data_IF_461054097672
#
_entry.id   IF_461054097672
#
_cell.length_a   1.000
_cell.length_b   1.000
_cell.length_c   1.000
_cell.angle_alpha   90.00
_cell.angle_beta   90.00
_cell.angle_gamma   90.00
#
_symmetry.space_group_name_H-M   'P 1'
#
loop_
_entity.id
_entity.type
_entity.pdbx_description
1 polymer ?
#
# COMPACT_ATOMS: atom_id res chain seq x y z
N UNK A 1 -19.32 -12.12 22.68
CA UNK A 1 -18.54 -10.96 21.70
C UNK A 1 -19.77 -9.56 21.85
N UNK A 2 -18.98 -8.55 22.08
CA UNK A 2 -19.88 -7.58 22.66
C UNK A 2 -19.63 -6.49 21.81
N UNK A 3 -19.92 -6.22 20.77
CA UNK A 3 -20.15 -4.97 19.96
C UNK A 3 -19.97 -3.78 20.60
N UNK A 4 -19.64 -3.03 19.93
CA UNK A 4 -19.23 -1.36 20.83
C UNK A 4 -20.33 -0.03 19.54
N UNK A 5 -20.81 0.64 20.17
CA UNK A 5 -22.26 1.38 19.79
C UNK A 5 -21.04 2.13 18.71
N UNK A 6 -19.35 2.17 18.48
CA UNK A 6 -19.17 2.69 17.50
C UNK A 6 -18.92 1.35 16.10
N UNK A 7 -18.65 0.29 16.33
CA UNK A 7 -19.00 -0.44 15.39
C UNK A 7 -20.09 -0.93 14.72
N UNK A 8 -20.79 -0.83 15.53
CA UNK A 8 -22.73 -0.25 14.69
C UNK A 8 -22.86 0.84 14.13
N UNK A 9 -21.88 1.85 14.63
CA UNK A 9 -22.09 3.26 13.54
C UNK A 9 -20.98 2.68 12.31
N UNK A 10 -20.02 2.59 12.72
CA UNK A 10 -19.17 2.49 10.94
C UNK A 10 -19.87 0.87 10.14
N UNK A 11 -20.65 -0.11 10.78
CA UNK A 11 -21.01 -0.74 10.11
C UNK A 11 -22.51 -0.65 9.37
N UNK A 12 -23.01 0.66 9.95
CA UNK A 12 -24.15 0.95 9.22
C UNK A 12 -23.44 2.48 8.28
N UNK A 13 -23.02 3.35 8.37
CA UNK A 13 -22.04 4.16 7.46
C UNK A 13 -21.91 2.96 6.10
N UNK A 14 -20.96 2.14 6.29
CA UNK A 14 -20.45 1.13 5.40
C UNK A 14 -21.97 0.51 4.71
N UNK A 15 -22.69 0.62 5.38
CA UNK A 15 -23.76 -0.38 5.05
C UNK A 15 -24.93 1.08 4.21
N UNK A 16 -24.82 2.18 4.50
CA UNK A 16 -25.53 3.45 3.44
C UNK A 16 -24.87 3.72 2.39
N UNK A 17 -23.21 4.05 2.53
CA UNK A 17 -22.63 4.35 1.58
C UNK A 17 -22.46 3.24 0.58
N UNK A 18 -22.56 1.93 0.75
CA UNK A 18 -23.08 0.97 -0.55
C UNK A 18 -24.03 1.23 -0.97
N UNK A 19 -25.16 1.18 -0.14
CA UNK A 19 -26.93 1.21 -0.54
C UNK A 19 -26.93 2.38 -1.57
N UNK A 20 -26.11 3.82 -1.33
CA UNK A 20 -25.83 5.22 -1.98
C UNK A 20 -25.40 4.99 -3.04
N UNK A 21 -24.52 3.71 -3.39
CA UNK A 21 -23.22 4.01 -4.75
C UNK A 21 -23.94 3.00 -5.62
N UNK A 22 -24.54 1.88 -4.80
CA UNK A 22 -25.54 0.62 -5.67
C UNK A 22 -26.70 1.43 -6.57
N UNK A 23 -27.10 2.30 -5.90
CA UNK A 23 -28.72 3.04 -5.98
C UNK A 23 -28.03 4.47 -7.23
N UNK A 24 -27.27 5.12 -7.13
CA UNK A 24 -26.69 6.12 -7.95
C UNK A 24 -26.46 5.04 -9.37
N UNK A 25 -25.51 3.57 -9.09
CA UNK A 25 -25.43 3.37 -10.13
C UNK A 25 -26.24 2.60 -11.19
N UNK A 26 -27.53 1.73 -10.62
CA UNK A 26 -28.31 1.46 -11.17
C UNK A 26 -29.52 2.35 -11.77
N UNK A 27 -29.66 3.31 -11.33
CA UNK A 27 -30.43 4.85 -11.65
C UNK A 27 -30.00 5.19 -13.33
N UNK A 28 -28.16 5.52 -12.95
CA UNK A 28 -27.68 5.47 -14.36
C UNK A 28 -27.44 4.79 -15.31
N UNK A 29 -27.43 3.11 -15.19
CA UNK A 29 -27.03 2.71 -16.42
C UNK A 29 -28.06 1.92 -16.98
N UNK A 30 -29.57 1.90 -16.20
CA UNK A 30 -30.85 2.04 -17.14
C UNK A 30 -31.53 0.47 -17.36
N UNK A 31 -30.88 -0.25 -16.28
CA UNK A 31 -30.97 -1.90 -16.60
C UNK A 31 -31.22 -2.36 -15.63
N UNK A 32 -31.54 -2.07 -14.58
CA UNK A 32 -32.21 -2.53 -13.24
C UNK A 32 -33.16 -1.55 -12.58
N UNK A 33 -34.30 -1.95 -12.86
CA UNK A 33 -35.63 -1.41 -12.33
C UNK A 33 -35.87 -1.52 -11.17
N UNK A 34 -36.10 -0.44 -10.20
CA UNK A 34 -36.11 -0.57 -8.99
C UNK A 34 -37.64 -0.58 -8.45
N UNK A 35 -38.63 -1.00 -7.93
CA UNK A 35 -39.37 -1.22 -7.50
C UNK A 35 -39.82 -0.72 -5.66
N UNK A 36 -38.57 -0.56 -5.14
CA UNK A 36 -38.54 -0.23 -3.67
C UNK A 36 -37.40 0.44 -3.30
N UNK A 37 -37.62 1.72 -2.31
CA UNK A 37 -35.98 2.15 -2.09
C UNK A 37 -35.11 0.74 -0.76
N UNK A 38 -36.22 -0.27 -0.47
CA UNK A 38 -35.77 -1.29 0.81
C UNK A 38 -35.35 -2.53 0.15
N UNK A 39 -35.63 -2.55 -1.98
CA UNK A 39 -34.58 -3.04 -2.47
C UNK A 39 -33.21 -2.81 -2.24
N UNK A 40 -32.89 -1.70 -2.32
CA UNK A 40 -31.00 -1.19 -2.36
C UNK A 40 -30.73 -1.32 -0.66
N UNK A 41 -31.54 -1.14 -0.22
CA UNK A 41 -30.45 -1.82 1.22
C UNK A 41 -30.44 -2.81 1.54
N UNK A 42 -31.57 -4.00 0.89
CA UNK A 42 -31.25 -5.48 0.89
C UNK A 42 -29.79 -6.20 0.23
N UNK A 43 -29.79 -5.46 -0.70
CA UNK A 43 -28.63 -5.10 -1.66
C UNK A 43 -27.25 -5.46 -1.12
N UNK A 44 -27.39 -4.15 -0.27
CA UNK A 44 -26.28 -3.88 0.57
C UNK A 44 -26.06 -4.85 1.41
N UNK A 45 -26.87 -5.22 2.03
CA UNK A 45 -26.89 -6.46 3.03
C UNK A 45 -26.52 -7.71 2.50
N UNK A 46 -26.75 -8.04 1.08
CA UNK A 46 -26.55 -9.77 0.71
C UNK A 46 -25.32 -9.42 0.31
N UNK A 47 -24.63 -8.09 -0.29
CA UNK A 47 -23.09 -7.72 -0.28
C UNK A 47 -22.87 -7.83 0.58
N UNK A 48 -23.10 -7.21 1.70
CA UNK A 48 -21.83 -7.45 2.92
C UNK A 48 -21.99 -8.81 3.21
N UNK A 49 -22.88 -9.55 3.45
CA UNK A 49 -23.58 -11.10 3.88
C UNK A 49 -22.29 -12.06 3.04
N UNK A 50 -22.43 -11.77 1.22
CA UNK A 50 -21.77 -12.39 0.51
C UNK A 50 -20.16 -12.03 0.74
N UNK A 51 -19.88 -10.96 0.98
CA UNK A 51 -18.93 -11.06 1.10
C UNK A 51 -18.46 -11.70 2.47
N UNK A 52 -18.87 -11.22 3.55
CA UNK A 52 -18.58 -12.41 4.67
C UNK A 52 -18.03 -13.51 4.58
N UNK A 53 -19.29 -14.46 3.67
CA UNK A 53 -18.81 -15.56 3.46
C UNK A 53 -18.17 -16.01 2.62
N UNK A 54 -17.47 -15.31 1.59
CA UNK A 54 -16.44 -15.71 0.71
C UNK A 54 -15.09 -15.16 1.31
N UNK A 55 -14.56 -14.47 2.12
CA UNK A 55 -13.61 -13.98 3.11
C UNK A 55 -12.64 -15.72 3.46
N UNK A 56 -13.03 -16.31 4.15
CA UNK A 56 -12.66 -17.69 4.28
C UNK A 56 -11.91 -18.63 2.99
N UNK A 57 -12.63 -18.70 1.79
CA UNK A 57 -12.46 -19.22 0.53
C UNK A 57 -11.55 -18.38 0.43
N UNK A 58 -11.49 -16.95 0.01
CA UNK A 58 -10.26 -15.84 -0.44
C UNK A 58 -9.14 -16.24 0.10
N UNK A 59 -9.12 -16.19 1.60
CA UNK A 59 -7.85 -16.44 2.68
C UNK A 59 -7.32 -18.00 1.78
N UNK A 60 -8.05 -19.21 1.88
CA UNK A 60 -7.14 -20.29 1.13
C UNK A 60 -6.64 -20.38 -0.46
N UNK A 61 -7.62 -19.04 -1.00
CA UNK A 61 -6.90 -19.09 -2.45
C UNK A 61 -5.67 -18.18 -2.65
N UNK A 62 -5.54 -17.27 -1.69
CA UNK A 62 -4.45 -16.89 -1.90
C UNK A 62 -3.51 -17.15 -1.15
N UNK A 63 -3.43 -18.07 0.04
CA UNK A 63 -2.41 -18.52 0.21
C UNK A 63 -1.71 -19.73 -0.64
N UNK A 64 -2.52 -19.96 -1.68
CA UNK A 64 -2.25 -20.71 -2.59
C UNK A 64 -1.64 -20.38 -4.14
N UNK A 65 -2.49 -19.01 -4.19
CA UNK A 65 -2.28 -18.91 -5.47
C UNK A 65 -1.35 -16.82 -5.81
N UNK A 66 -0.83 -16.70 -4.32
CA UNK A 66 0.15 -15.86 -4.30
C UNK A 66 -1.23 -14.30 -4.29
N UNK A 67 -0.49 -12.82 -4.70
CA UNK A 67 -1.11 -11.77 -4.84
C UNK A 67 -2.06 -11.80 -5.91
N UNK A 68 -1.76 -12.04 -6.87
CA UNK A 68 -2.03 -12.04 -8.40
C UNK A 68 -3.54 -12.44 -8.19
N UNK A 69 -3.01 -14.03 -7.58
CA UNK A 69 -4.42 -15.26 -8.04
C UNK A 69 -5.57 -14.70 -6.81
N UNK A 70 -5.13 -14.21 -5.63
CA UNK A 70 -5.76 -13.25 -4.53
C UNK A 70 -6.53 -11.90 -5.39
N UNK A 71 -6.57 -11.53 -5.82
CA UNK A 71 -7.01 -10.42 -6.44
C UNK A 71 -7.91 -11.01 -7.66
N UNK A 72 -7.51 -11.96 -8.57
CA UNK A 72 -8.23 -11.95 -9.44
C UNK A 72 -9.79 -13.14 -8.43
N UNK A 73 -9.18 -13.53 -7.81
CA UNK A 73 -10.31 -14.94 -6.95
C UNK A 73 -11.09 -13.50 -6.37
N UNK A 74 -10.98 -12.54 -5.42
CA UNK A 74 -11.57 -11.32 -5.00
C UNK A 74 -12.43 -10.61 -5.92
N UNK A 75 -11.75 -10.84 -7.39
CA UNK A 75 -12.54 -9.64 -8.15
C UNK A 75 -14.06 -10.58 -8.86
N UNK A 76 -13.62 -11.80 -8.87
CA UNK A 76 -14.66 -12.25 -9.17
C UNK A 76 -15.38 -12.95 -8.02
N UNK A 77 -14.89 -13.60 -7.13
CA UNK A 77 -15.97 -13.36 -5.51
C UNK A 77 -16.97 -12.36 -5.68
N UNK A 78 -16.90 -11.33 -6.12
CA UNK A 78 -17.03 -9.40 -6.01
C UNK A 78 -18.42 -9.87 -7.08
N UNK A 79 -18.18 -9.98 -8.01
CA UNK A 79 -19.17 -10.00 -9.95
C UNK A 79 -19.94 -11.28 -9.10
N UNK A 80 -19.86 -12.08 -8.89
CA UNK A 80 -21.03 -13.45 -8.50
C UNK A 80 -21.79 -13.19 -6.73
N UNK A 81 -21.00 -12.32 -6.17
CA UNK A 81 -21.64 -11.64 -4.82
C UNK A 81 -22.90 -10.87 -5.66
N UNK A 82 -22.59 -9.81 -6.25
CA UNK A 82 -23.38 -9.01 -6.49
C UNK A 82 -24.42 -9.56 -7.79
N UNK A 83 -23.52 -10.20 -8.60
CA UNK A 83 -24.77 -10.67 -9.58
C UNK A 83 -25.73 -11.28 -8.84
N UNK A 84 -25.48 -12.78 -7.58
CA UNK A 84 -26.44 -13.12 -6.81
C UNK A 84 -27.52 -11.88 -6.10
N UNK A 85 -27.00 -11.26 -5.75
CA UNK A 85 -27.73 -9.99 -4.61
C UNK A 85 -28.53 -9.50 -5.38
N UNK A 86 -28.00 -9.57 -6.59
CA UNK A 86 -29.50 -8.71 -7.82
C UNK A 86 -30.46 -9.46 -8.25
N UNK A 87 -30.13 -10.51 -8.58
CA UNK A 87 -31.25 -11.74 -8.76
C UNK A 87 -32.13 -12.60 -7.81
N UNK A 88 -31.39 -12.40 -6.55
CA UNK A 88 -32.30 -12.90 -5.35
C UNK A 88 -33.16 -11.92 -4.76
N UNK A 89 -33.14 -10.69 -5.45
CA UNK A 89 -33.64 -9.71 -4.45
C UNK A 89 -34.97 -8.86 -5.03
N UNK A 90 -36.12 -9.61 -4.26
CA UNK A 90 -37.20 -9.31 -5.19
C UNK A 90 -37.65 -7.90 -5.60
N UNK A 91 -38.29 -7.71 -7.26
CA UNK A 91 -38.47 -6.50 -7.78
C UNK A 91 -37.56 -6.10 -8.27
N UNK A 92 -36.91 -6.59 -8.45
CA UNK A 92 -35.20 -6.23 -9.57
C UNK A 92 -35.47 -7.07 -11.02
N UNK A 93 -35.44 -6.25 -12.21
CA UNK A 93 -35.12 -6.74 -13.45
C UNK A 93 -34.00 -6.66 -13.85
N UNK A 94 -33.14 -7.74 -14.15
CA UNK A 94 -31.51 -7.61 -14.55
C UNK A 94 -32.15 -7.71 -16.22
N UNK A 95 -31.37 -6.56 -17.01
CA UNK A 95 -31.50 -6.94 -18.56
C UNK A 95 -30.37 -8.56 -18.75
N UNK A 96 -29.65 -8.50 -18.12
CA UNK A 96 -28.50 -9.60 -18.35
C UNK A 96 -27.52 -9.13 -17.59
N UNK A 97 -26.78 -10.47 -17.24
CA UNK A 97 -25.23 -10.56 -16.53
C UNK A 97 -24.38 -9.55 -17.14
N UNK A 98 -24.10 -8.98 -18.08
CA UNK A 98 -23.37 -7.71 -18.31
C UNK A 98 -23.48 -6.96 -17.84
N UNK A 99 -24.47 -6.62 -17.18
CA UNK A 99 -24.86 -4.92 -16.49
C UNK A 99 -24.17 -4.84 -15.13
N UNK A 100 -23.76 -6.22 -14.36
CA UNK A 100 -23.40 -6.29 -13.17
C UNK A 100 -21.68 -5.78 -13.22
N UNK A 101 -20.78 -5.98 -13.99
CA UNK A 101 -19.47 -5.16 -13.74
C UNK A 101 -19.56 -3.60 -14.14
N UNK A 102 -20.56 -3.11 -14.54
CA UNK A 102 -20.96 -2.02 -14.93
C UNK A 102 -21.33 -0.94 -13.54
N UNK A 103 -21.81 -1.92 -13.33
CA UNK A 103 -23.05 -1.38 -11.64
C UNK A 103 -21.71 -1.53 -11.04
N UNK A 104 -20.75 -2.47 -10.64
CA UNK A 104 -19.95 -2.87 -9.84
C UNK A 104 -18.65 -1.53 -9.94
N UNK A 105 -18.38 -1.30 -11.04
CA UNK A 105 -17.19 -0.30 -11.35
C UNK A 105 -18.14 1.15 -10.73
N UNK A 106 -19.33 1.59 -11.33
CA UNK A 106 -19.87 2.80 -11.31
C UNK A 106 -20.34 2.76 -9.71
N UNK A 107 -20.68 1.88 -8.95
CA UNK A 107 -21.20 1.81 -7.45
C UNK A 107 -19.44 1.91 -6.86
N UNK A 108 -18.47 1.60 -7.73
CA UNK A 108 -17.05 1.71 -6.85
C UNK A 108 -17.01 3.59 -7.09
N UNK A 109 -16.62 3.99 -8.03
CA UNK A 109 -16.55 5.10 -8.32
C UNK A 109 -17.36 6.48 -7.28
N UNK A 110 -18.51 5.96 -7.31
CA UNK A 110 -19.26 7.03 -6.70
C UNK A 110 -19.01 6.91 -5.17
N UNK A 111 -18.83 5.63 -4.27
CA UNK A 111 -18.17 5.68 -3.28
C UNK A 111 -16.77 5.80 -3.16
N UNK A 112 -15.66 6.06 -4.24
CA UNK A 112 -14.89 6.86 -3.85
C UNK A 112 -14.65 8.47 -3.96
N UNK A 113 -15.62 8.48 -4.61
CA UNK A 113 -15.86 10.12 -4.88
C UNK A 113 -16.08 10.47 -3.32
N UNK A 114 -17.58 10.19 -2.94
CA UNK A 114 -18.18 10.52 -1.59
C UNK A 114 -17.26 10.29 -0.49
N UNK A 115 -16.01 9.32 -0.58
CA UNK A 115 -14.99 9.57 0.39
C UNK A 115 -14.46 10.71 0.11
N UNK A 116 -13.77 11.25 -0.98
CA UNK A 116 -12.57 12.40 -1.38
C UNK A 116 -13.11 13.13 -0.91
N UNK A 117 -14.32 13.44 -1.14
CA UNK A 117 -15.91 14.86 -0.90
C UNK A 117 -15.37 15.25 1.04
N UNK A 118 -15.62 13.86 1.49
CA UNK A 118 -15.62 13.81 3.26
C UNK A 118 -14.53 14.12 3.68
N UNK A 119 -12.99 14.07 2.79
CA UNK A 119 -11.85 13.89 3.09
C UNK A 119 -11.29 12.61 4.05
N UNK A 120 -12.12 11.57 3.75
CA UNK A 120 -11.92 10.36 4.58
C UNK A 120 -10.82 9.50 3.89
N UNK A 121 -9.72 9.09 3.73
CA UNK A 121 -8.55 8.54 2.84
C UNK A 121 -8.69 6.88 3.98
N UNK A 122 -8.85 5.93 3.45
CA UNK A 122 -8.80 4.74 3.76
C UNK A 122 -7.69 4.05 4.24
N UNK A 123 -6.23 4.10 4.48
CA UNK A 123 -5.37 4.03 4.87
C UNK A 123 -5.97 3.98 6.08
N UNK A 124 -6.97 5.37 6.32
CA UNK A 124 -7.12 5.60 8.20
C UNK A 124 -8.43 4.49 8.50
N UNK A 125 -8.92 3.36 7.56
CA UNK A 125 -9.85 2.49 8.06
C UNK A 125 -9.64 1.26 8.03
N UNK A 126 -8.87 0.87 7.03
CA UNK A 126 -7.96 -0.33 7.44
C UNK A 126 -6.79 -0.22 8.76
N UNK A 127 -5.81 0.66 8.55
CA UNK A 127 -5.36 1.22 10.43
C UNK A 127 -6.52 1.40 11.20
N UNK A 128 -7.91 1.65 11.25
CA UNK A 128 -8.72 1.93 12.20
C UNK A 128 -8.95 0.35 12.55
N UNK A 129 -8.93 -0.13 12.15
CA UNK A 129 -8.97 -1.70 12.62
C UNK A 129 -7.98 -2.38 13.37
N UNK A 130 -6.75 -1.70 12.88
CA UNK A 130 -5.49 -2.57 12.83
C UNK A 130 -5.29 -1.93 14.56
N UNK A 131 -5.28 -0.69 14.65
CA UNK A 131 -5.55 0.00 15.62
C UNK A 131 -6.35 -0.43 17.06
N UNK A 132 -7.37 -0.70 16.30
CA UNK A 132 -8.52 -0.70 17.03
C UNK A 132 -8.14 -2.36 17.99
N UNK A 133 -7.42 -3.03 17.19
CA UNK A 133 -6.97 -4.70 17.73
C UNK A 133 -6.13 -4.49 18.27
N UNK A 134 -4.69 -3.54 18.28
CA UNK A 134 -3.50 -3.77 19.27
C UNK A 134 -4.02 -2.90 20.45
N UNK A 135 -5.11 -1.85 20.22
CA UNK A 135 -5.70 -1.33 21.73
C UNK A 135 -6.30 -2.52 22.59
N UNK A 136 -6.95 -3.15 21.59
CA UNK A 136 -7.77 -4.27 22.69
C UNK A 136 -7.03 -5.69 23.13
N UNK A 137 -5.76 -5.57 21.92
CA UNK A 137 -4.85 -6.54 22.43
C UNK A 137 -4.06 -6.01 24.03
N UNK A 138 -3.66 -5.37 23.79
CA UNK A 138 -3.13 -3.88 25.18
C UNK A 138 -3.93 -4.02 26.07
N UNK A 139 -4.93 -3.58 26.06
CA UNK A 139 -5.91 -3.85 27.45
C UNK A 139 -6.26 -5.56 27.65
N UNK A 140 -6.10 -6.58 27.09
CA UNK A 140 -5.77 -7.49 27.51
C UNK A 140 -4.77 -7.85 28.19
N UNK A 141 -3.52 -7.86 27.82
CA UNK A 141 -2.18 -8.20 28.04
C UNK A 141 -1.79 -7.64 29.06
N UNK A 142 -2.49 -6.56 29.54
CA UNK A 142 -1.68 -5.27 30.27
C UNK A 142 -0.94 -4.33 30.21
N UNK A 143 -0.63 -4.25 29.53
CA UNK A 143 0.21 -3.40 28.34
C UNK A 143 -0.02 -1.81 28.30
N UNK A 144 -1.27 -1.51 28.91
CA UNK A 144 -1.59 -0.19 29.18
C UNK A 144 -0.38 0.51 29.54
N UNK A 145 1.14 0.22 29.59
CA UNK A 145 2.19 0.64 30.49
C UNK A 145 2.50 2.15 29.80
N UNK A 146 3.13 3.58 30.05
CA UNK A 146 3.86 3.87 29.94
C UNK A 146 4.93 3.27 28.25
N UNK A 147 4.93 4.53 27.16
CA UNK A 147 6.02 4.23 26.65
C UNK A 147 7.25 4.03 26.97
N UNK A 148 7.41 3.90 27.74
CA UNK A 148 9.13 4.38 28.23
C UNK A 148 9.29 2.79 28.66
N UNK A 149 8.30 2.01 29.17
CA UNK A 149 8.57 1.32 29.75
C UNK A 149 7.98 -0.13 28.67
N UNK A 150 8.44 -0.22 27.38
CA UNK A 150 7.84 -1.04 26.62
C UNK A 150 9.27 -1.47 26.18
N UNK A 151 9.21 -2.76 25.89
CA UNK A 151 10.90 -3.17 24.96
C UNK A 151 11.18 -2.36 23.68
N UNK A 152 11.89 -1.73 23.51
CA UNK A 152 12.21 -1.14 22.60
C UNK A 152 12.14 -1.91 21.06
N UNK A 153 11.88 -0.97 20.11
CA UNK A 153 12.07 -0.98 18.82
C UNK A 153 12.55 0.23 17.92
N UNK A 154 12.75 -0.80 16.29
CA UNK A 154 13.31 0.09 16.05
C UNK A 154 12.53 0.34 14.35
N UNK A 155 11.47 1.21 13.62
CA UNK A 155 11.04 1.22 12.63
C UNK A 155 12.15 2.20 11.62
N UNK A 156 12.32 1.69 10.54
CA UNK A 156 13.22 2.48 9.09
C UNK A 156 12.05 2.59 8.00
N UNK A 157 12.23 3.84 7.48
CA UNK A 157 11.06 4.19 6.53
C UNK A 157 12.01 4.83 5.41
N UNK A 158 12.32 4.06 4.33
CA UNK A 158 13.53 4.67 3.18
C UNK A 158 12.11 5.33 2.07
N UNK A 159 12.06 6.38 2.11
CA UNK A 159 11.34 7.49 1.22
C UNK A 159 12.19 7.29 -0.22
N UNK A 160 12.09 6.60 -1.26
CA UNK A 160 13.17 5.91 -2.16
C UNK A 160 12.78 7.27 -3.08
N UNK A 161 14.06 7.61 -3.94
CA UNK A 161 14.47 8.77 -4.38
C UNK A 161 14.34 10.05 -4.12
N UNK A 162 14.11 10.27 -2.52
CA UNK A 162 13.87 11.12 -2.05
C UNK A 162 14.88 12.06 -1.55
N UNK A 163 15.96 12.98 -2.10
CA UNK A 163 16.98 13.68 -2.15
C UNK A 163 16.66 14.76 -1.14
N UNK A 164 17.49 15.61 -0.16
CA UNK A 164 17.41 16.66 0.83
C UNK A 164 16.56 17.81 0.35
N UNK A 165 16.73 18.19 -0.51
CA UNK A 165 16.40 19.79 -1.26
C UNK A 165 15.19 19.26 -1.84
N UNK A 166 14.58 17.97 -2.57
CA UNK A 166 13.35 17.72 -2.49
C UNK A 166 12.45 18.01 -1.34
N UNK A 167 12.98 17.48 -0.26
CA UNK A 167 12.44 17.27 0.91
C UNK A 167 11.93 18.81 1.64
N UNK A 168 13.08 19.53 1.64
CA UNK A 168 13.14 20.98 1.72
C UNK A 168 11.72 21.71 1.14
N UNK A 169 12.07 21.54 0.05
CA UNK A 169 10.78 22.38 -0.84
C UNK A 169 9.76 21.66 -0.79
N UNK A 170 9.23 20.35 -0.11
CA UNK A 170 7.92 19.76 0.22
C UNK A 170 7.94 20.62 1.53
N UNK A 171 8.47 20.67 2.33
CA UNK A 171 8.41 20.63 3.70
C UNK A 171 8.12 22.26 3.61
N UNK A 172 8.65 23.29 2.73
CA UNK A 172 8.67 24.87 3.01
C UNK A 172 7.05 24.54 1.60
N UNK A 173 6.62 23.83 1.36
CA UNK A 173 5.68 23.81 0.43
C UNK A 173 4.28 23.50 1.04
N UNK A 174 4.62 23.15 2.10
CA UNK A 174 3.82 22.81 3.76
C UNK A 174 2.64 21.42 3.29
N UNK A 175 3.71 20.66 1.98
CA UNK A 175 3.41 19.34 1.77
C UNK A 175 3.93 17.92 2.73
N UNK A 176 4.56 18.40 3.63
CA UNK A 176 5.34 17.55 4.30
C UNK A 176 4.85 17.57 5.67
N UNK A 177 3.33 17.56 6.67
CA UNK A 177 3.53 18.39 7.55
C UNK A 177 3.68 17.46 8.92
N UNK A 178 3.83 16.04 8.55
CA UNK A 178 4.15 15.23 10.09
C UNK A 178 5.60 15.40 9.70
N UNK A 179 6.31 15.30 8.81
CA UNK A 179 7.82 15.24 9.31
C UNK A 179 8.31 16.88 9.65
N UNK A 180 7.55 17.84 8.97
CA UNK A 180 7.62 19.51 9.72
C UNK A 180 7.28 19.52 11.40
N UNK A 181 6.23 18.44 11.65
CA UNK A 181 5.64 18.99 12.76
C UNK A 181 7.01 17.83 13.83
N UNK A 182 7.42 16.88 13.32
CA UNK A 182 8.70 16.09 13.86
C UNK A 182 9.77 16.64 14.08
N UNK A 183 10.53 17.78 12.96
CA UNK A 183 11.62 18.85 13.39
C UNK A 183 11.23 19.57 14.26
N UNK A 184 10.43 20.28 14.20
CA UNK A 184 9.67 21.71 14.62
C UNK A 184 9.34 21.37 16.40
N UNK A 185 9.09 19.81 16.34
CA UNK A 185 8.76 19.64 18.03
C UNK A 185 9.97 18.91 18.51
N UNK A 186 11.12 18.91 17.91
CA UNK A 186 12.60 18.45 18.11
C UNK A 186 12.35 16.48 18.71
N UNK A 187 11.23 16.01 17.89
CA UNK A 187 11.28 14.49 18.22
C UNK A 187 12.28 13.90 17.12
N UNK A 188 12.61 14.54 16.02
CA UNK A 188 13.53 14.12 15.29
C UNK A 188 14.40 15.05 14.53
N UNK A 189 15.90 14.84 14.30
CA UNK A 189 16.91 15.66 13.59
C UNK A 189 16.81 15.06 12.05
N UNK A 190 17.01 16.56 11.30
CA UNK A 190 17.83 16.22 9.58
C UNK A 190 19.09 16.24 9.81
N UNK A 191 19.47 14.71 9.65
CA UNK A 191 20.79 14.74 9.07
C UNK A 191 21.48 14.23 7.85
N UNK A 192 22.19 14.84 7.02
CA UNK A 192 22.69 14.73 5.91
C UNK A 192 23.66 13.65 5.39
N UNK A 193 23.46 13.04 4.67
CA UNK A 193 25.01 12.33 3.57
C UNK A 193 24.69 12.41 2.66
N UNK A 194 26.03 11.82 1.98
CA UNK A 194 26.07 11.47 0.44
C UNK A 194 26.05 9.71 0.03
N UNK A 195 24.72 9.73 -0.63
CA UNK A 195 24.63 8.47 -1.27
C UNK A 195 25.84 7.94 -1.83
N UNK A 196 26.70 6.84 -2.01
CA UNK A 196 27.85 6.80 -2.70
C UNK A 196 27.52 6.58 -4.35
N UNK A 197 28.37 6.59 -4.99
CA UNK A 197 27.89 6.16 -6.23
C UNK A 197 28.18 4.96 -6.35
N UNK A 198 27.33 3.86 -7.17
CA UNK A 198 25.60 4.30 -8.03
C UNK A 198 24.94 4.74 -6.99
N UNK A 199 24.42 6.06 -7.07
CA UNK A 199 23.30 6.84 -6.00
C UNK A 199 21.97 5.44 -6.32
N UNK A 200 21.93 4.52 -6.85
CA UNK A 200 20.68 3.74 -7.26
C UNK A 200 19.84 3.15 -5.92
N UNK A 201 18.88 2.51 -6.01
CA UNK A 201 17.94 1.58 -4.88
C UNK A 201 18.84 0.74 -4.71
N UNK A 202 19.33 -0.21 -5.56
CA UNK A 202 19.76 -1.44 -4.96
C UNK A 202 21.52 -1.25 -4.28
N UNK A 203 22.24 -0.08 -5.27
CA UNK A 203 23.18 0.34 -4.02
C UNK A 203 22.83 0.82 -2.98
N UNK A 204 22.69 1.56 -2.09
CA UNK A 204 22.01 2.45 -1.29
C UNK A 204 21.48 1.37 -0.69
N UNK A 205 20.52 0.74 -0.74
CA UNK A 205 19.91 -0.47 0.06
C UNK A 205 21.06 -1.75 0.23
N UNK A 206 22.09 -1.68 -0.72
CA UNK A 206 23.08 -3.10 -0.04
C UNK A 206 24.45 -1.80 1.20
N UNK A 207 24.55 -0.80 1.15
CA UNK A 207 24.88 0.30 1.81
C UNK A 207 24.16 0.03 3.60
N UNK A 208 23.05 0.42 3.07
CA UNK A 208 22.25 0.79 4.29
C UNK A 208 22.03 -0.87 5.16
N UNK A 209 21.54 -2.03 4.52
CA UNK A 209 21.65 -3.21 4.81
C UNK A 209 22.94 -3.82 5.20
N UNK A 210 23.88 -3.79 4.56
CA UNK A 210 24.84 -4.98 4.79
C UNK A 210 26.47 -3.88 4.98
N UNK A 211 26.35 -2.56 4.98
CA UNK A 211 27.30 -1.55 5.24
C UNK A 211 28.46 -1.71 3.98
N UNK A 212 27.95 -2.05 3.37
CA UNK A 212 28.67 -1.91 2.15
C UNK A 212 27.96 -1.56 0.38
N UNK A 213 28.22 -1.40 -0.18
CA UNK A 213 27.81 -1.22 -1.75
C UNK A 213 28.79 -1.28 -2.98
N UNK A 214 30.10 -1.95 -2.44
CA UNK A 214 31.04 -1.34 -3.66
C UNK A 214 30.99 -2.56 -4.57
N UNK A 215 30.51 -4.14 -4.34
CA UNK A 215 29.81 -4.49 -5.50
C UNK A 215 28.54 -4.37 -6.28
N UNK A 216 28.04 -3.60 -6.12
CA UNK A 216 27.00 -2.99 -6.90
C UNK A 216 27.59 -1.85 -7.99
N UNK A 217 27.80 -2.06 -9.29
CA UNK A 217 28.11 -0.91 -9.74
C UNK A 217 27.23 -0.12 -10.68
N UNK A 218 26.01 -1.00 -10.01
CA UNK A 218 25.20 -0.22 -11.79
C UNK A 218 23.69 -0.63 -10.94
N UNK A 219 22.44 0.04 -11.59
CA UNK A 219 20.89 -1.25 -11.34
C UNK A 219 21.06 -2.22 -12.71
N UNK A 220 22.24 -2.61 -13.71
CA UNK A 220 22.21 -3.47 -14.20
C UNK A 220 23.46 -3.32 -14.55
N UNK A 221 24.06 -4.33 -14.87
CA UNK A 221 25.96 -4.67 -14.84
C UNK A 221 26.08 -6.30 -16.16
N UNK A 222 27.06 -6.76 -16.60
CA UNK A 222 27.32 -7.62 -17.07
C UNK A 222 28.51 -8.30 -15.87
N UNK A 223 28.00 -9.40 -15.40
CA UNK A 223 28.76 -9.85 -14.27
C UNK A 223 29.77 -10.96 -15.29
N UNK A 224 31.09 -10.91 -14.79
CA UNK A 224 32.08 -11.96 -16.21
C UNK A 224 32.32 -13.21 -15.69
N UNK A 225 31.85 -13.24 -14.23
CA UNK A 225 31.83 -14.81 -13.87
C UNK A 225 30.60 -15.55 -13.87
N UNK A 226 29.33 -15.07 -14.20
CA UNK A 226 28.20 -15.86 -14.51
C UNK A 226 28.26 -15.30 -15.87
N UNK A 227 29.46 -14.81 -16.80
CA UNK A 227 29.08 -14.85 -17.94
C UNK A 227 27.51 -14.37 -18.36
N UNK A 228 27.03 -13.49 -17.82
CA UNK A 228 25.39 -12.80 -18.17
C UNK A 228 25.30 -11.72 -17.75
N UNK A 229 24.19 -11.08 -18.51
CA UNK A 229 23.41 -10.04 -17.49
C UNK A 229 23.19 -9.43 -15.84
N UNK A 230 22.99 -9.33 -14.94
CA UNK A 230 22.94 -9.00 -13.37
C UNK A 230 21.83 -7.87 -13.84
N UNK A 231 20.38 -8.29 -13.40
CA UNK A 231 19.29 -6.77 -13.77
C UNK A 231 18.76 -6.87 -11.63
N UNK A 232 19.33 -6.01 -10.92
CA UNK A 232 18.54 -5.97 -9.42
C UNK A 232 16.93 -6.59 -9.64
N UNK A 233 15.91 -5.70 -10.43
CA UNK A 233 15.00 -5.74 -10.00
C UNK A 233 14.36 -7.50 -10.65
N UNK A 234 14.75 -8.66 -11.07
CA UNK A 234 14.73 -9.83 -11.54
C UNK A 234 15.14 -10.60 -9.87
N UNK A 235 14.15 -11.27 -9.42
CA UNK A 235 14.11 -11.93 -8.38
C UNK A 235 15.49 -13.03 -8.05
N UNK A 236 16.02 -13.89 -9.04
CA UNK A 236 16.62 -14.80 -9.16
C UNK A 236 18.20 -14.13 -8.88
N UNK A 237 18.49 -12.61 -10.15
CA UNK A 237 19.42 -11.83 -10.08
C UNK A 237 20.09 -11.33 -8.67
N UNK A 238 18.78 -10.45 -7.76
CA UNK A 238 18.54 -10.42 -6.60
C UNK A 238 19.10 -11.05 -5.85
N UNK A 239 18.88 -12.21 -5.75
CA UNK A 239 18.90 -13.08 -4.80
C UNK A 239 20.45 -13.83 -4.77
N UNK A 240 20.87 -13.86 -6.26
CA UNK A 240 22.71 -13.86 -6.50
C UNK A 240 23.44 -12.76 -6.01
N UNK A 241 22.68 -11.27 -6.11
CA UNK A 241 23.64 -10.35 -5.34
C UNK A 241 23.40 -10.48 -4.03
N UNK A 242 22.28 -10.44 -3.25
CA UNK A 242 22.15 -10.59 -1.84
C UNK A 242 22.94 -11.55 -1.15
N UNK A 243 23.37 -12.80 -2.14
CA UNK A 243 24.31 -13.99 -1.57
C UNK A 243 25.64 -13.35 -1.52
N UNK A 244 25.91 -12.81 -2.54
CA UNK A 244 27.20 -11.98 -2.63
C UNK A 244 27.81 -11.22 -1.45
N UNK A 245 26.67 -10.18 -1.03
CA UNK A 245 26.72 -9.62 -0.32
C UNK A 245 26.93 -9.43 1.37
N UNK A 246 26.11 -10.92 1.30
CA UNK A 246 25.67 -11.69 3.13
C UNK A 246 27.29 -12.46 2.98
N UNK A 247 27.92 -12.99 1.82
CA UNK A 247 29.21 -13.43 1.85
C UNK A 247 29.94 -12.55 2.08
N UNK A 248 30.09 -11.45 1.33
CA UNK A 248 31.37 -10.41 1.45
C UNK A 248 31.77 -10.39 3.39
N UNK A 249 33.43 -10.41 2.75
CA UNK A 249 34.52 -10.16 4.25
C UNK A 249 33.86 -9.08 5.45
N UNK A 250 33.54 -9.19 6.86
CA UNK A 250 32.75 -7.88 7.69
C UNK A 250 31.27 -7.55 7.26
N UNK A 251 30.63 -8.32 5.92
CA UNK A 251 29.44 -8.30 5.92
C UNK A 251 28.79 -8.21 7.41
N UNK A 252 28.02 -7.14 8.15
CA UNK A 252 27.23 -7.14 9.07
C UNK A 252 25.51 -6.96 8.57
N UNK A 253 24.91 -7.62 8.74
CA UNK A 253 23.40 -7.36 8.29
C UNK A 253 22.69 -6.84 8.80
N UNK A 254 22.26 -5.86 9.05
CA UNK A 254 21.59 -5.01 9.84
C UNK A 254 20.02 -5.89 10.55
N UNK A 255 19.68 -6.78 9.78
CA UNK A 255 18.15 -7.40 10.52
C UNK A 255 18.48 -9.01 10.48
N UNK A 256 17.92 -9.21 11.48
CA UNK A 256 18.66 -10.30 12.11
C UNK A 256 17.02 -11.66 11.99
N UNK A 257 17.15 -12.87 12.40
CA UNK A 257 15.48 -13.56 12.11
C UNK A 257 14.67 -13.28 13.11
N UNK A 258 14.31 -12.31 13.48
CA UNK A 258 13.36 -12.23 14.22
C UNK A 258 12.79 -10.49 13.71
N UNK A 259 13.40 -9.78 12.87
CA UNK A 259 13.15 -8.55 12.11
C UNK A 259 12.42 -9.26 10.64
N UNK A 260 12.32 -7.69 10.67
CA UNK A 260 11.13 -7.73 9.00
C UNK A 260 11.68 -6.56 8.34
N UNK A 261 11.81 -7.55 6.62
CA UNK A 261 11.80 -6.49 5.28
C UNK A 261 10.77 -6.20 4.85
N UNK A 262 10.26 -5.07 4.23
CA UNK A 262 8.96 -4.86 3.35
C UNK A 262 9.04 -3.93 1.63
N UNK A 263 9.11 -4.38 0.93
CA UNK A 263 9.29 -3.95 -0.39
C UNK A 263 10.72 -3.48 -0.67
N UNK A 264 11.68 -4.26 -0.26
CA UNK A 264 13.17 -4.38 -0.07
C UNK A 264 13.69 -5.02 -1.68
N UNK A 265 14.71 -4.43 -1.95
CA UNK A 265 15.68 -4.93 -3.51
C UNK A 265 16.00 -6.57 -1.97
N UNK A 266 16.74 -6.42 -1.29
CA UNK A 266 17.41 -7.37 -0.46
C UNK A 266 16.62 -7.44 1.13
N UNK A 267 16.86 -8.45 2.06
CA UNK A 267 16.69 -9.13 2.99
C UNK A 267 17.28 -8.46 4.20
N UNK A 268 18.45 -8.09 3.55
CA UNK A 268 19.28 -7.69 5.16
C UNK A 268 19.38 -9.15 5.88
N UNK A 269 19.05 -9.68 5.97
CA UNK A 269 19.02 -10.57 7.46
C UNK A 269 17.65 -11.06 7.96
N UNK A 270 16.71 -9.63 7.47
CA UNK A 270 15.47 -10.31 8.01
C UNK A 270 14.90 -11.71 7.84
N UNK A 271 14.41 -12.53 9.10
CA UNK A 271 13.38 -13.63 9.19
C UNK A 271 12.27 -13.97 8.34
N UNK A 272 11.50 -12.07 8.75
CA UNK A 272 10.08 -12.21 8.00
C UNK A 272 10.55 -11.15 6.54
N UNK A 273 10.27 -11.82 5.75
CA UNK A 273 10.06 -11.03 4.26
C UNK A 273 9.10 -10.96 3.11
N UNK A 274 8.80 -9.92 3.06
CA UNK A 274 7.17 -9.57 2.53
C UNK A 274 7.43 -8.73 1.10
N UNK A 275 7.15 -8.92 -0.21
CA UNK A 275 7.53 -7.99 -1.35
C UNK A 275 9.40 -7.54 -1.42
N UNK A 276 9.97 -9.09 -0.62
CA UNK A 276 11.60 -8.59 -1.18
C UNK A 276 11.64 -9.41 -2.27
N UNK A 277 12.61 -8.57 -3.24
CA UNK A 277 13.20 -8.85 -4.47
C UNK A 277 13.66 -10.46 -4.82
N UNK A 278 15.18 -10.00 -3.30
CA UNK A 278 16.19 -11.47 -3.34
C UNK A 278 15.20 -12.68 -2.85
N UNK A 279 13.95 -12.91 -2.25
CA UNK A 279 13.22 -13.99 -1.54
C UNK A 279 11.91 -14.42 -2.72
N UNK A 280 11.83 -13.51 -3.47
CA UNK A 280 10.66 -13.79 -4.37
C UNK A 280 10.32 -15.15 -5.02
N UNK A 281 11.61 -15.47 -5.41
CA UNK A 281 11.87 -16.31 -6.40
C UNK A 281 11.79 -17.98 -5.42
N UNK A 282 11.93 -17.70 -3.96
CA UNK A 282 12.64 -18.68 -2.98
C UNK A 282 11.18 -18.81 -1.92
N UNK A 283 10.41 -17.67 -1.38
CA UNK A 283 9.31 -17.48 -0.82
C UNK A 283 8.29 -16.91 -0.90
N UNK A 284 8.03 -16.78 -2.26
CA UNK A 284 7.31 -16.12 -3.06
C UNK A 284 7.01 -14.53 -2.73
N UNK A 285 6.01 -13.71 -3.18
CA UNK A 285 5.95 -12.21 -2.70
C UNK A 285 6.09 -12.02 -1.62
N UNK A 286 5.73 -13.07 -0.43
CA UNK A 286 5.51 -13.08 0.78
C UNK A 286 4.73 -13.71 1.74
N UNK A 287 4.54 -13.78 2.65
CA UNK A 287 3.94 -14.88 3.45
C UNK A 287 2.19 -14.28 2.58
N UNK A 288 1.42 -15.27 2.26
CA UNK A 288 -0.35 -14.89 2.07
C UNK A 288 -1.06 -14.01 2.61
N UNK A 289 -1.18 -14.65 4.26
CA UNK A 289 -2.10 -14.06 5.19
C UNK A 289 -1.65 -12.35 5.39
N UNK A 290 -1.02 -11.62 4.78
CA UNK A 290 -0.59 -10.18 4.76
C UNK A 290 -1.02 -9.51 3.80
N UNK A 291 -1.53 -10.20 2.31
CA UNK A 291 -2.15 -9.99 1.29
C UNK A 291 -3.78 -10.30 1.54
N UNK A 292 -4.27 -11.44 2.82
CA UNK A 292 -5.27 -11.35 3.01
C UNK A 292 -6.29 -10.47 3.08
N UNK A 293 -5.70 -10.01 4.12
CA UNK A 293 -6.89 -8.42 4.94
C UNK A 293 -6.91 -7.28 3.64
N UNK A 294 -6.19 -7.09 2.82
CA UNK A 294 -6.47 -6.30 1.70
C UNK A 294 -7.72 -6.19 0.80
N UNK A 295 -7.04 -7.75 0.20
CA UNK A 295 -8.14 -8.59 -0.57
C UNK A 295 -9.37 -9.06 0.08
N UNK A 296 -9.81 -9.23 1.46
CA UNK A 296 -10.81 -9.80 2.21
C UNK A 296 -11.91 -8.64 2.24
N UNK A 297 -10.85 -7.67 1.76
CA UNK A 297 -12.44 -5.78 2.03
C UNK A 297 -12.96 -6.00 0.44
N UNK A 298 -13.90 -6.54 0.15
CA UNK A 298 -14.42 -6.51 -1.09
C UNK A 298 -14.52 -4.95 -1.94
N UNK A 299 -15.11 -4.07 -1.06
CA UNK A 299 -14.91 -2.40 -1.73
C UNK A 299 -13.93 -1.89 -1.71
N UNK A 300 -13.00 -2.52 -0.82
CA UNK A 300 -11.30 -1.54 -0.92
C UNK A 300 -10.95 -2.12 -2.25
N UNK A 301 -11.12 -3.32 -2.97
CA UNK A 301 -10.48 -3.92 -4.42
C UNK A 301 -10.60 -3.43 -5.60
N UNK A 302 -11.89 -2.74 -5.95
CA UNK A 302 -13.11 -2.52 -6.61
C UNK A 302 -12.28 -0.78 -6.78
N UNK A 303 -12.68 -0.07 -5.39
CA UNK A 303 -12.63 1.18 -5.02
C UNK A 303 -10.64 1.42 -5.70
N UNK A 304 -9.60 0.61 -5.31
CA UNK A 304 -8.29 0.56 -5.53
C UNK A 304 -7.93 0.57 -6.97
N UNK A 305 -8.83 0.08 -7.61
CA UNK A 305 -9.33 -0.38 -9.24
C UNK A 305 -9.66 0.81 -10.17
N UNK A 306 -10.92 1.46 -9.27
CA UNK A 306 -11.40 3.05 -9.61
C UNK A 306 -9.99 4.05 -9.35
N UNK A 307 -9.59 4.02 -8.05
CA UNK A 307 -8.44 4.93 -7.93
C UNK A 307 -6.94 5.00 -9.04
N UNK A 308 -6.99 3.43 -9.20
CA UNK A 308 -5.33 3.25 -10.14
C UNK A 308 -6.12 3.85 -11.59
N UNK A 309 -7.28 4.11 -11.73
CA UNK A 309 -7.99 3.99 -13.07
C UNK A 309 -7.81 5.79 -13.32
N UNK A 310 -8.49 6.21 -11.58
CA UNK A 310 -8.50 8.06 -11.75
C UNK A 310 -7.13 8.72 -11.63
N UNK A 311 -5.79 7.76 -11.35
CA UNK A 311 -4.55 8.11 -11.54
C UNK A 311 -3.82 7.94 -12.45
N UNK A 312 -4.53 7.21 -13.86
CA UNK A 312 -3.74 7.05 -14.82
C UNK A 312 -4.55 7.76 -15.50
N UNK A 313 -5.81 8.17 -15.62
CA UNK A 313 -6.47 9.32 -16.47
C UNK A 313 -5.57 10.90 -15.90
N UNK A 314 -5.46 10.64 -15.07
CA UNK A 314 -4.68 11.74 -14.02
C UNK A 314 -3.27 12.31 -14.95
N UNK A 315 -2.46 10.93 -14.92
CA UNK A 315 -1.58 10.76 -15.33
C UNK A 315 -1.11 11.43 -16.91
N UNK A 316 -2.00 11.06 -17.79
CA UNK A 316 -2.60 11.36 -19.09
C UNK A 316 -2.80 12.46 -19.46
N UNK A 317 -4.05 13.52 -18.17
CA UNK A 317 -3.92 14.82 -18.43
C UNK A 317 -2.56 15.63 -18.37
N UNK A 318 -1.92 15.10 -17.57
CA UNK A 318 -0.83 16.01 -16.87
C UNK A 318 -0.17 16.21 -17.45
N UNK A 319 0.60 14.47 -18.68
CA UNK A 319 1.34 14.99 -19.66
C UNK A 319 0.71 15.76 -21.10
N UNK A 320 -0.53 15.77 -20.92
CA UNK A 320 -1.11 16.71 -22.13
C UNK A 320 -1.04 18.21 -21.58
N UNK A 321 -1.01 18.36 -20.48
CA UNK A 321 -1.02 19.70 -19.92
C UNK A 321 0.41 20.27 -20.41
N UNK A 322 1.87 19.37 -19.92
CA UNK A 322 3.10 19.45 -19.86
C UNK A 322 3.60 19.83 -21.13
N UNK A 323 2.40 18.93 -22.37
CA UNK A 323 3.10 19.41 -23.70
C UNK A 323 2.14 20.79 -24.30
N UNK A 324 1.17 20.92 -23.33
CA UNK A 324 0.23 22.20 -23.74
C UNK A 324 0.80 23.06 -23.38
N UNK A 325 1.46 23.44 -22.19
CA UNK A 325 2.38 24.35 -21.63
C UNK A 325 3.64 24.95 -21.84
N UNK A 326 4.25 23.86 -22.62
CA UNK A 326 5.68 23.44 -23.52
C UNK A 326 7.09 23.81 -22.26
N UNK A 327 6.71 22.96 -21.28
CA UNK A 327 7.19 22.12 -19.83
C UNK A 327 8.46 21.79 -20.71
N UNK A 328 9.30 22.20 -20.25
CA UNK A 328 11.29 21.25 -20.54
C UNK A 328 11.51 21.08 -19.14
N UNK A 329 12.44 20.01 -18.83
CA UNK A 329 12.95 18.72 -19.87
C UNK A 329 11.26 17.67 -19.84
N UNK A 330 11.23 17.22 -20.72
CA UNK A 330 10.14 16.21 -20.79
C UNK A 330 10.54 14.71 -20.95
N UNK A 331 10.31 13.89 -20.08
CA UNK A 331 10.29 12.31 -20.52
C UNK A 331 9.04 11.75 -20.90
N UNK A 332 9.01 10.80 -21.83
CA UNK A 332 7.63 9.88 -22.29
C UNK A 332 6.76 9.57 -20.74
N UNK A 333 5.63 9.87 -21.05
CA UNK A 333 4.69 9.84 -19.75
C UNK A 333 3.57 8.47 -20.41
N UNK A 334 4.17 7.78 -21.61
CA UNK A 334 2.73 6.62 -22.21
C UNK A 334 3.39 5.43 -21.54
N UNK A 335 2.44 4.39 -22.05
CA UNK A 335 2.35 3.17 -22.00
C UNK A 335 2.53 2.48 -21.00
N UNK A 336 2.74 1.46 -20.51
CA UNK A 336 3.47 0.16 -19.20
C UNK A 336 3.03 1.32 -18.03
N UNK A 337 4.27 2.50 -18.07
CA UNK A 337 4.07 3.52 -16.88
C UNK A 337 2.69 4.10 -16.29
N UNK A 338 1.63 4.30 -17.04
CA UNK A 338 0.72 4.51 -16.73
C UNK A 338 -0.35 3.56 -15.51
N UNK A 339 0.19 2.35 -16.35
CA UNK A 339 -0.17 1.35 -15.25
C UNK A 339 0.26 0.97 -13.68
N UNK A 340 1.92 1.09 -14.53
CA UNK A 340 2.63 0.67 -13.15
C UNK A 340 2.27 1.89 -11.92
N UNK A 341 2.03 3.15 -12.19
CA UNK A 341 2.25 4.42 -11.84
C UNK A 341 0.59 4.46 -10.89
N UNK A 342 -0.38 4.02 -11.50
CA UNK A 342 -1.79 3.36 -10.65
C UNK A 342 -1.61 2.23 -9.16
N UNK A 343 -0.58 1.50 -9.95
CA UNK A 343 -0.81 -0.14 -8.77
C UNK A 343 0.28 0.82 -7.78
N UNK A 344 1.25 1.41 -8.24
CA UNK A 344 2.05 1.32 -7.26
C UNK A 344 1.59 2.94 -6.11
N UNK A 345 1.74 3.83 -6.48
CA UNK A 345 0.94 5.31 -5.39
C UNK A 345 -0.55 4.86 -4.89
N UNK A 346 -1.20 3.60 -5.32
CA UNK A 346 -2.45 3.41 -4.66
C UNK A 346 -2.26 2.22 -4.16
N UNK A 347 -2.03 1.00 -4.80
CA UNK A 347 -2.72 -0.33 -4.02
C UNK A 347 -1.15 -0.82 -3.30
N UNK A 348 -0.03 -0.52 -3.79
CA UNK A 348 1.19 -1.24 -3.15
C UNK A 348 1.92 -0.07 -1.93
N UNK A 349 1.30 1.20 -1.98
CA UNK A 349 0.99 2.19 -0.97
C UNK A 349 0.34 1.98 0.59
N UNK A 350 -0.92 1.71 0.14
CA UNK A 350 -1.97 1.26 0.88
C UNK A 350 -1.23 -0.15 1.63
N UNK A 351 -0.99 -0.99 0.37
CA UNK A 351 -0.64 -2.58 0.88
C UNK A 351 0.51 -2.22 2.22
N UNK A 352 1.72 -1.84 1.64
CA UNK A 352 3.07 -1.57 2.62
C UNK A 352 2.32 -0.12 3.81
N UNK A 353 1.49 0.56 3.84
CA UNK A 353 1.40 0.68 5.39
C UNK A 353 0.83 -0.13 6.01
N UNK A 354 -0.28 -0.59 5.37
CA UNK A 354 -0.96 -1.69 6.22
C UNK A 354 0.07 -3.07 6.62
N UNK A 355 0.88 -3.16 6.01
CA UNK A 355 1.74 -4.76 6.30
C UNK A 355 2.81 -4.10 7.61
N UNK A 356 3.56 -3.41 7.23
CA UNK A 356 4.09 -2.33 8.22
C UNK A 356 3.29 -2.51 9.62
N UNK A 357 2.41 -1.78 9.57
CA UNK A 357 1.06 -1.37 10.40
C UNK A 357 1.12 -2.12 11.47
N UNK A 358 0.89 -3.90 10.66
CA UNK A 358 0.72 -5.47 11.50
C UNK A 358 2.22 -6.00 11.84
N UNK A 359 3.32 -5.80 11.47
CA UNK A 359 4.75 -5.88 11.78
C UNK A 359 5.00 -5.39 13.46
N UNK A 360 4.47 -4.10 13.59
CA UNK A 360 4.39 -2.97 14.30
C UNK A 360 3.83 -3.56 15.55
N UNK A 361 2.51 -3.82 15.65
CA UNK A 361 1.33 -4.92 16.43
C UNK A 361 1.70 -6.13 16.59
N UNK A 362 2.31 -7.07 16.05
CA UNK A 362 2.95 -7.86 16.32
C UNK A 362 4.36 -7.88 17.40
N UNK A 363 4.87 -7.05 17.27
CA UNK A 363 5.95 -6.84 18.05
C UNK A 363 7.25 -7.03 17.30
N UNK A 364 6.91 -7.08 16.10
CA UNK A 364 8.69 -6.83 15.60
C UNK A 364 9.77 -6.10 16.10
N UNK A 365 11.11 -6.94 16.44
CA UNK A 365 12.14 -5.75 17.01
C UNK A 365 11.97 -4.77 15.65
N UNK A 366 13.04 -4.41 14.36
CA UNK A 366 13.27 -4.23 13.55
C UNK A 366 12.37 -4.05 12.67
N UNK A 367 11.63 -3.33 12.09
CA UNK A 367 11.14 -3.32 10.89
C UNK A 367 11.90 -2.20 9.58
N UNK A 368 11.74 -2.58 8.36
CA UNK A 368 12.90 -1.74 7.39
C UNK A 368 11.52 -1.63 6.37
N UNK A 369 10.84 -0.79 6.08
CA UNK A 369 10.12 -0.97 4.33
C UNK A 369 10.87 0.14 3.48
N UNK A 370 10.59 0.05 2.08
CA UNK A 370 10.99 0.97 1.30
C UNK A 370 9.50 1.50 0.64
N UNK A 371 9.38 2.93 0.37
CA UNK A 371 8.36 2.94 -0.30
C UNK A 371 8.38 3.99 -1.33
N UNK A 372 8.58 3.15 -2.67
CA UNK A 372 8.89 3.77 -3.41
C UNK A 372 7.73 4.61 -4.32
N UNK A 373 6.52 4.96 -4.30
CA UNK A 373 5.88 6.18 -5.24
C UNK A 373 6.01 6.78 -5.46
N UNK A 374 7.52 7.77 -4.71
CA UNK A 374 7.56 8.94 -4.83
C UNK A 374 9.17 8.77 -6.11
N UNK A 375 9.59 7.83 -6.08
CA UNK A 375 10.68 7.68 -7.08
C UNK A 375 10.37 7.07 -8.33
N UNK A 376 9.10 6.23 -8.29
CA UNK A 376 8.77 6.22 -9.60
C UNK A 376 7.97 7.35 -10.27
N UNK A 377 7.47 7.93 -9.81
CA UNK A 377 6.93 9.17 -10.27
C UNK A 377 8.16 10.81 -10.46
N UNK A 378 8.77 10.60 -9.99
CA UNK A 378 10.19 11.47 -9.81
C UNK A 378 10.52 11.08 -11.09
N UNK A 379 11.04 9.70 -11.53
CA UNK A 379 11.45 9.21 -13.02
C UNK A 379 11.27 9.65 -14.02
N UNK A 380 9.80 9.87 -14.03
CA UNK A 380 9.22 9.93 -15.36
C UNK A 380 8.82 11.85 -15.20
N UNK A 381 8.48 11.93 -14.50
CA UNK A 381 7.59 13.53 -14.13
C UNK A 381 9.01 14.61 -13.88
N UNK A 382 10.42 14.04 -13.19
CA UNK A 382 11.33 15.06 -12.76
C UNK A 382 10.69 15.36 -10.93
N UNK A 383 11.90 15.16 -10.33
CA UNK A 383 11.89 15.54 -8.78
C UNK A 383 11.08 16.20 -8.23
N UNK A 384 11.31 17.65 -8.52
CA UNK A 384 9.99 18.35 -7.94
C UNK A 384 8.85 18.83 -8.66
N UNK A 385 8.49 18.20 -9.42
CA UNK A 385 7.08 18.49 -10.13
C UNK A 385 6.13 18.35 -9.16
N UNK A 386 5.17 18.57 -9.30
CA UNK A 386 4.21 19.05 -8.88
C UNK A 386 3.42 17.45 -8.55
N UNK A 387 3.32 16.52 -9.38
CA UNK A 387 3.00 15.61 -9.93
C UNK A 387 3.59 15.00 -8.35
N UNK A 388 5.33 14.72 -8.41
CA UNK A 388 6.47 14.07 -7.36
C UNK A 388 5.82 14.74 -6.13
N UNK A 389 6.09 15.82 -5.71
CA UNK A 389 5.60 16.98 -4.92
C UNK A 389 3.78 16.36 -3.88
N UNK A 390 3.16 15.68 -4.73
CA UNK A 390 1.89 15.29 -4.28
C UNK A 390 1.89 13.54 -4.14
N UNK A 391 3.00 12.85 -4.47
CA UNK A 391 3.24 11.48 -4.01
C UNK A 391 3.94 11.94 -2.39
N UNK A 392 4.98 12.72 -2.41
CA UNK A 392 5.59 13.15 -0.90
C UNK A 392 4.69 12.94 0.05
N UNK A 393 3.64 14.03 -0.69
CA UNK A 393 2.35 14.57 0.26
C UNK A 393 1.95 13.02 0.80
N UNK A 394 1.65 12.01 -0.13
CA UNK A 394 1.74 10.87 0.21
C UNK A 394 2.34 10.31 1.29
N UNK A 395 2.88 10.07 1.24
CA UNK A 395 4.27 9.33 2.19
C UNK A 395 4.58 10.13 3.35
N UNK A 396 4.47 11.60 3.42
CA UNK A 396 4.16 11.87 4.83
C UNK A 396 3.08 11.58 5.59
N UNK A 397 1.40 11.46 4.93
CA UNK A 397 0.59 10.78 5.63
C UNK A 397 0.44 9.48 6.20
N UNK A 398 1.10 8.80 5.21
CA UNK A 398 1.69 7.58 6.04
C UNK A 398 2.54 7.48 7.10
N UNK A 399 3.62 8.69 7.25
CA UNK A 399 4.45 8.47 8.12
C UNK A 399 3.24 9.09 9.64
N UNK A 400 2.52 9.92 9.51
CA UNK A 400 2.00 10.05 10.68
C UNK A 400 0.72 8.90 10.68
N UNK A 401 0.20 8.71 9.68
CA UNK A 401 -0.67 7.08 10.31
C UNK A 401 0.39 6.49 11.21
N UNK A 402 1.45 5.57 10.60
CA UNK A 402 2.53 4.87 11.30
C UNK A 402 2.85 5.53 12.83
N UNK A 403 2.87 6.72 12.42
CA UNK A 403 3.16 7.30 14.16
C UNK A 403 1.93 6.99 15.27
N UNK A 404 0.97 6.87 15.05
CA UNK A 404 -0.43 6.63 15.36
C UNK A 404 -0.20 5.17 16.03
N UNK A 405 0.29 4.12 15.11
CA UNK A 405 0.67 2.79 15.33
C UNK A 405 1.51 2.74 16.20
N UNK A 406 2.45 3.15 16.49
CA UNK A 406 3.80 3.07 17.14
C UNK A 406 3.06 3.47 18.60
N UNK A 407 2.13 4.32 18.64
CA UNK A 407 1.79 5.00 19.87
C UNK A 407 1.19 4.05 20.53
N UNK A 408 0.44 2.94 20.05
CA UNK A 408 -0.14 1.48 20.25
C UNK A 408 0.13 0.25 20.56
N UNK A 409 1.43 0.27 19.56
CA UNK A 409 2.45 -1.20 19.34
C UNK A 409 2.78 -1.68 20.79
N UNK A 410 3.06 -2.98 21.39
CA UNK A 410 3.32 -3.25 22.09
C UNK A 410 5.29 -3.29 22.45
N UNK A 411 5.54 -2.64 21.40
CA UNK A 411 7.10 -2.21 21.43
C UNK A 411 6.79 -0.60 21.47
N UNK A 412 8.17 0.10 21.88
CA UNK A 412 8.23 1.63 21.98
C UNK A 412 9.21 2.24 20.72
N UNK A 413 8.71 1.88 19.50
CA UNK A 413 9.42 1.86 18.09
C UNK A 413 10.05 3.82 18.57
N UNK A 414 11.40 3.76 17.75
CA UNK A 414 11.69 4.73 16.98
C UNK A 414 11.76 4.73 15.71
N UNK A 415 11.40 5.84 14.97
CA UNK A 415 11.34 5.99 13.74
C UNK A 415 12.52 6.99 12.61
N UNK A 416 13.53 6.13 12.28
CA UNK A 416 14.52 6.94 11.45
C UNK A 416 13.35 6.74 9.95
N UNK A 417 13.26 8.09 8.82
CA UNK A 417 13.37 7.88 7.95
C UNK A 417 13.96 8.33 6.83
#
# INVERSE_FOLDING_TARGET
MRYRLADLVDAALALLTTALGLGVAIFTLGGVELRSAWSLLLIAVLVAAGDYLTRPLLRLMAARTGAVGALLAGLAAQLLVLWGALEVVPGLTLAGPQVVPAVLLLAGAVMALGRWLIGVNDSEYVLGDVIRRARARARRTGTDVQPDSREPGLLVVLLDGVGRDTLGVAIEAGLAPTLYRWLRTGTHRLTTWWARVPSTTPASQAALLYGDSDAIPSFRWWDRDLGRLLVSNRPADAAEIERRLAAAEGATPLLGPRDAAISMMFSGGAGTNVLVMSRAGRDGIGPGPAFLRMFASPFVLVRSVVLTVAEMVKELFQGHRQRVRGVVPRVGRGGWYVVLRGITNVLLRDLNTSLVAEQLVRGTPVVVVDLVDYDEIAHHAGPQRPESLRALEGLDRVLGLLEQVCAVAPRDYRVVV
#
